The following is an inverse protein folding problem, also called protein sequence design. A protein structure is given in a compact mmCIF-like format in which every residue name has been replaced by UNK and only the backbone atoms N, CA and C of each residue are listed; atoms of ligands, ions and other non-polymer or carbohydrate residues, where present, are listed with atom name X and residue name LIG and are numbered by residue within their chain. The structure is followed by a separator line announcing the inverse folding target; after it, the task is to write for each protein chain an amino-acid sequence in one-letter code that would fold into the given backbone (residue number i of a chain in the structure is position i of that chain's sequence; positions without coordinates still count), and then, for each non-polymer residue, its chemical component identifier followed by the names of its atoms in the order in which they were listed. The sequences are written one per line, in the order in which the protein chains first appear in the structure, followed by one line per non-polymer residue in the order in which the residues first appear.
data_IF_973931513609
#
_entry.id   IF_973931513609
#
_cell.length_a   1.000
_cell.length_b   1.000
_cell.length_c   1.000
_cell.angle_alpha   90.00
_cell.angle_beta   90.00
_cell.angle_gamma   90.00
#
_symmetry.space_group_name_H-M   'P 1'
#
loop_
_entity.id
_entity.type
_entity.pdbx_description
1 polymer ?
#
# COMPACT_ATOMS: atom_id res chain seq x y z
N UNK A 1 -16.44 8.71 17.64
CA UNK A 1 -16.66 8.01 16.89
C UNK A 1 -15.73 7.06 15.96
N UNK A 2 -15.61 5.73 17.09
CA UNK A 2 -14.64 4.92 17.15
C UNK A 2 -14.73 3.79 15.82
N UNK A 3 -15.36 4.20 14.95
CA UNK A 3 -16.26 2.88 14.31
C UNK A 3 -15.69 2.98 12.06
N UNK A 4 -14.57 3.97 12.39
CA UNK A 4 -14.27 4.32 11.21
C UNK A 4 -12.56 4.43 10.59
N UNK A 5 -12.08 3.11 11.92
CA UNK A 5 -10.58 2.60 12.23
C UNK A 5 -9.71 2.29 10.99
N UNK A 6 -10.74 0.99 10.88
CA UNK A 6 -10.17 0.12 9.64
C UNK A 6 -11.29 0.08 8.24
N UNK A 7 -12.19 0.58 8.39
CA UNK A 7 -12.77 0.59 7.03
C UNK A 7 -12.72 2.03 6.43
N UNK A 8 -12.27 3.11 5.34
CA UNK A 8 -11.63 4.03 5.08
C UNK A 8 -12.91 4.29 3.65
N UNK A 9 -13.27 5.48 4.66
CA UNK A 9 -14.58 5.91 3.33
C UNK A 9 -14.14 7.63 3.61
N UNK A 10 -15.28 8.02 2.23
CA UNK A 10 -14.85 9.32 2.10
C UNK A 10 -15.75 10.13 3.02
N UNK A 11 -14.96 10.94 3.61
CA UNK A 11 -15.35 11.60 4.93
C UNK A 11 -15.91 13.62 4.00
N UNK A 12 -16.74 14.03 4.57
CA UNK A 12 -17.01 15.15 3.70
C UNK A 12 -17.08 16.21 5.15
N UNK A 13 -16.77 17.53 5.80
CA UNK A 13 -16.83 18.23 6.80
C UNK A 13 -17.72 19.24 6.04
N UNK A 14 -18.92 19.68 6.96
CA UNK A 14 -19.31 21.28 7.01
C UNK A 14 -19.61 21.56 8.39
N UNK A 15 -18.96 22.62 7.98
CA UNK A 15 -18.95 23.77 8.87
C UNK A 15 -19.29 25.46 8.56
N UNK A 16 -20.51 25.60 9.61
CA UNK A 16 -20.34 27.19 9.25
C UNK A 16 -18.95 28.22 9.84
N UNK A 17 -18.24 27.55 10.49
CA UNK A 17 -16.73 28.91 11.08
C UNK A 17 -16.04 29.01 9.95
N UNK A 18 -16.03 30.16 9.31
CA UNK A 18 -15.07 30.84 8.87
C UNK A 18 -13.64 30.95 8.65
N UNK A 19 -13.34 29.98 9.60
CA UNK A 19 -12.02 29.84 10.39
C UNK A 19 -11.18 28.77 9.45
N UNK A 20 -10.78 29.03 8.07
CA UNK A 20 -9.96 28.28 7.55
C UNK A 20 -8.66 27.58 7.65
N UNK A 21 -7.99 28.17 9.08
CA UNK A 21 -6.96 27.70 9.48
C UNK A 21 -7.13 26.13 9.82
N UNK A 22 -7.87 25.43 10.12
CA UNK A 22 -8.15 23.66 10.20
C UNK A 22 -7.93 22.97 8.67
N UNK A 23 -8.08 23.86 7.88
CA UNK A 23 -8.53 22.92 6.38
C UNK A 23 -7.30 22.42 6.41
N UNK A 24 -6.17 22.37 6.10
CA UNK A 24 -5.02 21.70 6.32
C UNK A 24 -4.86 20.44 6.53
N UNK A 25 -4.88 20.76 8.51
CA UNK A 25 -5.14 19.78 9.32
C UNK A 25 -6.86 18.53 9.25
N UNK A 26 -7.67 18.71 8.92
CA UNK A 26 -8.69 17.96 8.53
C UNK A 26 -8.29 17.46 6.89
N UNK A 27 -7.79 18.19 5.86
CA UNK A 27 -7.27 16.78 4.86
C UNK A 27 -6.37 15.81 5.10
N UNK A 28 -5.31 16.51 6.06
CA UNK A 28 -4.63 15.51 6.50
C UNK A 28 -5.20 14.57 7.48
N UNK A 29 -6.10 14.71 8.30
CA UNK A 29 -6.64 13.41 8.80
C UNK A 29 -7.71 12.96 7.95
N UNK A 30 -7.89 12.76 6.30
CA UNK A 30 -8.34 12.10 5.05
C UNK A 30 -9.68 12.42 5.29
N UNK A 31 -10.04 14.09 5.25
CA UNK A 31 -11.49 14.74 5.14
C UNK A 31 -10.91 14.74 3.42
N UNK A 32 -12.13 13.87 2.78
CA UNK A 32 -12.09 14.37 1.02
C UNK A 32 -12.60 15.66 1.30
N UNK A 33 -12.88 16.32 1.94
CA UNK A 33 -13.50 18.07 1.55
C UNK A 33 -14.08 18.57 2.78
N UNK A 34 -13.64 19.90 2.87
CA UNK A 34 -14.37 21.04 3.88
C UNK A 34 -14.62 21.90 3.77
N UNK A 35 -16.01 21.87 3.89
CA UNK A 35 -16.91 23.10 3.49
C UNK A 35 -17.09 24.33 4.35
N UNK A 36 -16.96 25.24 4.08
CA UNK A 36 -17.41 26.67 4.72
C UNK A 36 -18.96 27.40 4.30
N UNK A 37 -19.52 27.76 5.21
CA UNK A 37 -21.07 27.98 5.12
C UNK A 37 -22.07 27.02 4.89
N UNK A 38 -21.47 25.87 4.99
CA UNK A 38 -22.88 25.23 5.68
C UNK A 38 -23.48 24.14 5.12
N UNK A 39 -24.59 23.88 5.36
CA UNK A 39 -25.10 22.78 4.58
C UNK A 39 -26.35 23.34 3.33
N UNK A 40 -26.42 23.54 2.24
CA UNK A 40 -27.42 24.03 1.48
C UNK A 40 -28.01 22.85 0.86
N UNK A 41 -29.26 22.00 0.64
CA UNK A 41 -29.60 21.00 0.42
C UNK A 41 -29.16 20.43 -1.29
N UNK A 42 -29.66 21.54 -2.00
CA UNK A 42 -28.48 21.47 -4.06
C UNK A 42 -27.39 21.85 -4.07
N UNK A 43 -26.64 21.54 -2.94
CA UNK A 43 -25.34 21.64 -3.06
C UNK A 43 -24.83 20.28 -2.62
N UNK A 44 -25.18 19.43 -1.94
CA UNK A 44 -24.93 18.39 -1.39
C UNK A 44 -24.47 17.18 -2.19
N UNK A 45 -25.44 16.89 -2.84
CA UNK A 45 -25.20 15.72 -4.40
C UNK A 45 -24.02 15.89 -4.86
N UNK A 46 -23.48 17.12 -5.69
CA UNK A 46 -22.64 17.32 -6.16
C UNK A 46 -21.29 17.52 -5.37
N UNK A 47 -21.03 17.95 -4.34
CA UNK A 47 -19.62 18.14 -3.20
C UNK A 47 -19.81 16.19 -3.03
N UNK A 48 -20.71 15.52 -2.94
CA UNK A 48 -20.91 14.37 -2.37
C UNK A 48 -19.84 13.23 -3.76
N UNK A 49 -20.39 13.63 -4.75
CA UNK A 49 -20.05 13.47 -5.60
C UNK A 49 -18.39 13.40 -6.73
N UNK A 50 -18.45 14.64 -6.00
CA UNK A 50 -16.85 14.85 -5.99
C UNK A 50 -15.74 14.61 -4.89
N UNK A 51 -16.60 14.52 -3.76
CA UNK A 51 -15.92 13.91 -2.77
C UNK A 51 -15.57 12.38 -3.06
N UNK A 52 -16.34 11.33 -3.33
CA UNK A 52 -16.34 9.91 -3.66
C UNK A 52 -15.32 10.23 -4.66
N UNK A 53 -15.37 10.65 -5.86
CA UNK A 53 -14.53 10.61 -7.26
C UNK A 53 -13.30 11.15 -6.68
N UNK A 54 -12.74 12.19 -6.00
CA UNK A 54 -11.17 12.18 -5.15
C UNK A 54 -11.22 10.97 -4.46
N UNK A 55 -12.18 10.10 -3.45
CA UNK A 55 -11.33 9.38 -2.70
C UNK A 55 -11.10 7.96 -3.36
N UNK A 56 -11.62 7.76 -4.29
CA UNK A 56 -11.46 6.35 -5.29
C UNK A 56 -10.00 6.92 -6.29
N UNK A 57 -9.82 7.96 -6.68
CA UNK A 57 -8.73 8.67 -7.29
C UNK A 57 -7.35 8.14 -6.12
N UNK A 58 -7.26 8.60 -4.99
CA UNK A 58 -6.45 8.21 -4.33
C UNK A 58 -6.13 6.59 -3.34
N UNK A 59 -7.73 5.87 -3.24
CA UNK A 59 -7.42 4.68 -3.19
C UNK A 59 -6.52 3.96 -4.28
N UNK A 60 -6.92 4.80 -5.42
CA UNK A 60 -6.43 3.83 -6.75
C UNK A 60 -4.89 3.91 -6.89
N UNK A 61 -4.32 5.46 -6.17
CA UNK A 61 -2.78 6.05 -6.28
C UNK A 61 -2.28 5.32 -4.80
N UNK A 62 -2.61 5.02 -3.54
CA UNK A 62 -2.10 4.07 -3.02
C UNK A 62 -1.87 2.64 -3.00
N UNK A 63 -3.11 1.95 -3.97
CA UNK A 63 -2.81 0.51 -3.62
C UNK A 63 -1.98 0.34 -5.20
N UNK A 64 -1.54 1.51 -6.08
CA UNK A 64 -0.65 1.61 -7.07
C UNK A 64 0.77 1.34 -6.09
N UNK A 65 0.75 2.71 -5.75
CA UNK A 65 2.03 2.91 -4.32
C UNK A 65 2.61 1.36 -3.55
N UNK A 66 1.54 0.88 -3.36
CA UNK A 66 1.43 -0.35 -2.26
C UNK A 66 2.03 -1.54 -3.63
N UNK A 67 1.36 -1.51 -4.28
CA UNK A 67 2.07 -2.67 -5.24
C UNK A 67 3.69 -2.13 -5.66
N UNK A 68 3.85 -1.19 -5.83
CA UNK A 68 5.33 -0.83 -6.34
C UNK A 68 6.05 -0.96 -5.41
N UNK A 69 5.92 -0.88 -4.36
CA UNK A 69 6.48 -0.96 -3.00
C UNK A 69 7.07 -2.48 -2.92
N UNK A 70 5.87 -3.42 -3.10
CA UNK A 70 5.75 -4.84 -2.79
C UNK A 70 6.72 -5.47 -3.93
N UNK A 71 6.81 -4.82 -5.13
CA UNK A 71 6.92 -5.40 -6.32
C UNK A 71 8.82 -5.20 -6.52
N UNK A 72 9.34 -3.93 -5.71
CA UNK A 72 10.83 -3.49 -5.21
C UNK A 72 10.98 -4.23 -4.07
N UNK A 73 10.60 -4.41 -3.14
CA UNK A 73 10.78 -5.41 -2.06
C UNK A 73 11.26 -7.09 -2.75
N UNK A 74 9.96 -7.31 -3.32
CA UNK A 74 10.50 -8.36 -3.65
C UNK A 74 11.17 -8.80 -4.87
N UNK A 75 12.00 -7.95 -5.65
CA UNK A 75 12.94 -7.61 -6.62
C UNK A 75 14.20 -8.05 -5.47
N UNK A 76 14.15 -6.91 -4.32
CA UNK A 76 15.30 -6.94 -3.72
C UNK A 76 15.96 -7.91 -2.68
N UNK A 77 14.21 -8.82 -2.16
CA UNK A 77 14.61 -10.14 -1.56
C UNK A 77 15.19 -10.92 -2.55
N UNK A 78 14.86 -11.10 -3.67
CA UNK A 78 14.72 -12.15 -4.84
C UNK A 78 16.57 -12.44 -5.08
N UNK A 79 17.20 -11.47 -5.03
CA UNK A 79 18.64 -10.45 -5.46
C UNK A 79 19.47 -11.30 -4.41
N UNK A 80 19.14 -11.09 -3.34
CA UNK A 80 19.72 -11.42 -2.02
C UNK A 80 19.43 -12.75 -1.68
N UNK A 81 18.59 -13.56 -2.03
CA UNK A 81 18.27 -15.04 -1.62
C UNK A 81 18.77 -15.53 -2.94
N UNK A 82 19.14 -15.31 -3.94
CA UNK A 82 20.18 -15.96 -5.11
C UNK A 82 21.57 -15.78 -4.71
N UNK A 83 22.14 -14.22 -3.52
CA UNK A 83 23.55 -13.77 -3.38
C UNK A 83 23.57 -15.55 -2.19
N UNK A 84 22.75 -15.61 -1.68
CA UNK A 84 22.69 -16.47 -0.88
C UNK A 84 23.42 -18.19 -0.88
N UNK A 85 21.95 -18.19 -1.82
CA UNK A 85 22.17 -19.53 -2.76
C UNK A 85 23.99 -19.85 -3.41
N UNK A 86 23.69 -18.51 -4.46
CA UNK A 86 25.39 -18.75 -4.66
C UNK A 86 26.35 -18.54 -3.89
N UNK A 87 26.39 -18.44 -2.59
CA UNK A 87 27.51 -18.51 -1.75
C UNK A 87 27.53 -19.30 -0.76
N UNK A 88 26.43 -20.37 -0.37
CA UNK A 88 26.35 -21.35 0.36
C UNK A 88 26.46 -22.60 -0.66
N UNK A 89 25.93 -22.27 -2.08
CA UNK A 89 26.00 -23.88 -2.59
C UNK A 89 26.70 -23.65 -4.08
N UNK A 90 27.27 -22.81 -3.94
CA UNK A 90 28.65 -22.64 -5.41
C UNK A 90 27.92 -22.18 -6.64
N UNK A 91 26.15 -21.87 -6.01
CA UNK A 91 25.48 -22.18 -7.75
C UNK A 91 26.02 -21.09 -8.95
N UNK A 92 25.55 -20.85 -9.65
CA UNK A 92 25.33 -19.30 -11.01
C UNK A 92 24.67 -18.66 -10.56
N UNK A 93 24.36 -17.84 -11.07
CA UNK A 93 23.15 -16.82 -10.38
C UNK A 93 21.53 -17.26 -11.59
N UNK A 94 22.10 -17.83 -12.73
CA UNK A 94 20.76 -18.50 -13.18
C UNK A 94 20.44 -19.88 -12.46
N UNK A 95 21.56 -20.68 -12.33
CA UNK A 95 21.49 -21.57 -11.17
C UNK A 95 20.42 -21.83 -10.04
N UNK A 96 20.85 -20.63 -9.38
CA UNK A 96 20.01 -19.58 -7.96
C UNK A 96 18.64 -19.44 -8.25
N UNK A 97 18.52 -18.83 -9.49
CA UNK A 97 16.89 -17.98 -9.44
C UNK A 97 16.10 -19.18 -10.09
N UNK A 98 16.81 -20.50 -11.24
CA UNK A 98 16.00 -21.94 -11.27
C UNK A 98 15.36 -22.29 -10.04
N UNK A 99 16.83 -22.61 -9.32
CA UNK A 99 15.97 -22.95 -7.82
C UNK A 99 15.10 -22.50 -7.13
N UNK A 100 15.46 -21.00 -6.81
CA UNK A 100 14.34 -20.28 -6.41
C UNK A 100 12.88 -20.31 -7.02
N UNK A 101 12.40 -20.21 -8.15
CA UNK A 101 11.53 -20.88 -9.32
C UNK A 101 10.65 -22.26 -8.52
N UNK A 102 11.50 -23.01 -8.88
CA UNK A 102 11.28 -24.94 -8.48
C UNK A 102 10.79 -24.57 -7.63
N UNK A 103 11.54 -23.96 -6.17
CA UNK A 103 11.13 -24.18 -5.11
C UNK A 103 9.34 -23.52 -4.71
N UNK A 104 9.31 -22.47 -5.57
CA UNK A 104 7.75 -21.39 -5.90
C UNK A 104 7.02 -22.34 -6.44
N UNK A 105 7.00 -22.92 -7.30
CA UNK A 105 6.24 -23.70 -8.10
C UNK A 105 6.09 -25.05 -7.26
N UNK A 106 7.02 -25.79 -6.59
CA UNK A 106 6.38 -26.77 -5.85
C UNK A 106 5.44 -26.24 -4.35
N UNK A 107 5.90 -25.10 -3.81
CA UNK A 107 5.11 -24.69 -2.80
C UNK A 107 3.45 -23.64 -2.80
N UNK A 108 3.17 -23.68 -4.70
CA UNK A 108 2.49 -22.59 -4.91
C UNK A 108 2.36 -21.28 -4.33
N UNK A 109 3.70 -20.65 -4.12
CA UNK A 109 3.75 -19.50 -3.43
C UNK A 109 4.36 -18.56 -4.51
N UNK A 110 4.56 -17.22 -4.19
CA UNK A 110 5.27 -16.25 -5.56
C UNK A 110 6.66 -16.18 -5.16
N UNK A 111 7.33 -16.10 -6.01
CA UNK A 111 8.65 -16.29 -5.72
C UNK A 111 9.85 -15.16 -4.86
N UNK A 112 9.16 -14.03 -4.97
CA UNK A 112 9.50 -13.23 -4.04
C UNK A 112 8.77 -13.48 -2.19
N UNK A 113 7.87 -14.33 -2.05
CA UNK A 113 7.72 -14.56 -0.77
C UNK A 113 8.10 -15.89 -0.24
N UNK A 114 8.58 -16.64 -1.22
CA UNK A 114 9.76 -17.66 -1.14
C UNK A 114 11.07 -17.21 -0.81
N UNK A 115 11.57 -16.71 -1.70
CA UNK A 115 12.81 -15.48 -1.81
C UNK A 115 13.09 -14.82 0.28
N UNK A 116 11.85 -14.24 0.29
CA UNK A 116 12.05 -13.60 2.09
C UNK A 116 11.95 -15.20 2.63
N UNK A 117 11.17 -15.57 2.77
CA UNK A 117 11.04 -16.76 3.73
C UNK A 117 12.53 -17.68 3.75
N UNK A 118 13.03 -17.83 2.53
CA UNK A 118 14.52 -18.35 2.91
C UNK A 118 15.58 -17.52 3.67
N UNK A 119 15.52 -16.01 3.11
CA UNK A 119 16.38 -15.30 3.80
C UNK A 119 16.04 -14.85 5.66
N UNK A 120 14.88 -15.21 5.81
CA UNK A 120 13.97 -15.34 6.88
C UNK A 120 14.60 -16.48 7.87
N UNK A 121 15.03 -17.84 7.37
CA UNK A 121 15.45 -19.07 7.67
C UNK A 121 16.95 -19.15 7.97
N UNK A 122 17.70 -18.21 7.09
CA UNK A 122 19.19 -18.01 6.84
C UNK A 122 19.44 -17.21 8.13
N UNK A 123 19.13 -15.86 8.42
CA UNK A 123 19.29 -15.36 9.73
C UNK A 123 18.36 -15.56 10.98
N UNK A 124 17.94 -16.36 10.93
CA UNK A 124 17.37 -17.59 12.42
C UNK A 124 18.75 -18.57 12.38
N UNK A 125 19.03 -19.20 11.30
CA UNK A 125 20.16 -20.00 11.51
C UNK A 125 21.73 -19.58 11.54
N UNK A 126 21.89 -18.54 11.23
CA UNK A 126 23.09 -17.90 10.99
C UNK A 126 23.57 -16.72 12.26
#
# INVERSE_FOLDING_TARGET
VVATRDARRPIVLFTNDEDTTHVRDAVAAGVCAYIVAGLAPQRIRPILDVAMARFAHEQALRTALADAQTELQDRKAIDRAKGVLMQRQGLTEQAAYEKLRTTAMDKGLKLGEVARRMLEMVDLLG
#
